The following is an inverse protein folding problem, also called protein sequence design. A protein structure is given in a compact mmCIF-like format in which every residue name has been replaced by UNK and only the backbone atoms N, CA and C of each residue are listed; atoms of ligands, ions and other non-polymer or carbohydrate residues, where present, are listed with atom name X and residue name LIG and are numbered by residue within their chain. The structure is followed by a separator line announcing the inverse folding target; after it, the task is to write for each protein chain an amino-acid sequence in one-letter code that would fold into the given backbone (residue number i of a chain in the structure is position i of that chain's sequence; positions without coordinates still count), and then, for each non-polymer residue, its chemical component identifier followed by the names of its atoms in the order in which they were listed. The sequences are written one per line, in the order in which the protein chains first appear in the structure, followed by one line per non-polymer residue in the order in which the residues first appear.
data_IF_596432095865
#
_entry.id   IF_596432095865
#
_cell.length_a   1.000
_cell.length_b   1.000
_cell.length_c   1.000
_cell.angle_alpha   90.00
_cell.angle_beta   90.00
_cell.angle_gamma   90.00
#
_symmetry.space_group_name_H-M   'P 1'
#
loop_
_entity.id
_entity.type
_entity.pdbx_description
1 polymer ?
#
# COMPACT_ATOMS: atom_id res chain seq x y z
N UNK A 1 -7.88 -1.40 -24.65
CA UNK A 1 -7.87 -2.85 -24.03
C UNK A 1 -6.40 -2.79 -23.34
N UNK A 2 -6.18 -1.95 -22.47
CA UNK A 2 -4.95 -3.23 -21.97
C UNK A 2 -5.74 -3.93 -20.57
N UNK A 3 -5.48 -5.08 -21.47
CA UNK A 3 -6.56 -6.43 -20.22
C UNK A 3 -5.98 -6.96 -19.12
N UNK A 4 -4.37 -6.38 -18.78
CA UNK A 4 -3.37 -7.43 -17.69
C UNK A 4 -2.50 -6.52 -17.07
N UNK A 5 -2.70 -5.22 -17.02
CA UNK A 5 -1.84 -4.45 -16.72
C UNK A 5 -0.85 -2.69 -17.86
N UNK A 6 0.05 -2.98 -17.27
CA UNK A 6 1.12 -1.38 -18.01
C UNK A 6 1.92 -1.96 -18.76
N UNK A 7 2.36 -2.15 -20.09
CA UNK A 7 3.87 -2.63 -20.79
C UNK A 7 4.52 -1.24 -20.91
N UNK A 8 5.63 -1.91 -20.59
CA UNK A 8 7.21 -0.94 -20.47
C UNK A 8 8.12 -1.71 -21.53
N UNK A 9 8.17 -0.65 -22.15
CA UNK A 9 9.49 -0.83 -23.13
C UNK A 9 10.99 -0.70 -22.28
N UNK A 10 11.72 -1.66 -22.64
CA UNK A 10 12.96 -1.47 -22.12
C UNK A 10 14.01 -1.72 -23.31
N UNK A 11 15.44 -0.80 -23.23
CA UNK A 11 16.21 -0.49 -23.87
C UNK A 11 16.99 -1.86 -24.72
N UNK A 12 17.36 -2.68 -23.68
CA UNK A 12 17.96 -3.47 -23.53
C UNK A 12 17.72 -5.00 -22.76
N UNK A 13 18.05 -6.18 -23.52
CA UNK A 13 17.64 -7.54 -23.44
C UNK A 13 17.36 -7.86 -22.24
N UNK A 14 19.24 -7.23 -21.29
CA UNK A 14 19.61 -7.96 -19.97
C UNK A 14 18.88 -7.34 -19.09
N UNK A 15 17.78 -6.20 -19.41
CA UNK A 15 16.91 -5.79 -18.10
C UNK A 15 15.48 -6.30 -18.08
N UNK A 16 15.26 -7.51 -19.25
CA UNK A 16 14.05 -7.90 -19.02
C UNK A 16 13.94 -8.91 -17.69
N UNK A 17 15.29 -9.38 -17.41
CA UNK A 17 15.49 -10.25 -16.28
C UNK A 17 15.11 -9.68 -14.57
N UNK A 18 15.42 -8.32 -15.03
CA UNK A 18 14.89 -7.30 -13.64
C UNK A 18 13.41 -7.19 -13.84
N UNK A 19 13.37 -7.06 -15.04
CA UNK A 19 11.59 -6.58 -15.14
C UNK A 19 10.43 -7.97 -14.52
N UNK A 20 11.22 -9.17 -15.21
CA UNK A 20 10.27 -10.22 -14.50
C UNK A 20 10.83 -10.21 -13.29
N UNK A 21 11.59 -9.80 -12.48
CA UNK A 21 12.43 -9.91 -11.28
C UNK A 21 11.38 -8.85 -10.14
N UNK A 22 11.02 -7.95 -10.81
CA UNK A 22 10.16 -6.82 -10.36
C UNK A 22 8.86 -7.13 -11.03
N UNK A 23 8.63 -7.73 -11.78
CA UNK A 23 6.82 -7.74 -11.48
C UNK A 23 6.34 -9.35 -11.06
N UNK A 24 6.87 -10.45 -11.30
CA UNK A 24 7.23 -11.71 -10.89
C UNK A 24 7.32 -11.95 -9.00
N UNK A 25 8.21 -11.03 -8.80
CA UNK A 25 7.73 -11.28 -6.82
C UNK A 25 7.57 -9.92 -6.75
N UNK A 26 7.10 -8.43 -7.25
CA UNK A 26 6.90 -7.64 -6.54
C UNK A 26 4.95 -7.48 -5.67
N UNK A 27 4.53 -8.20 -6.35
CA UNK A 27 2.98 -8.55 -5.63
C UNK A 27 3.34 -9.22 -4.36
N UNK A 28 3.97 -10.36 -4.24
CA UNK A 28 4.57 -10.69 -2.90
C UNK A 28 4.73 -10.12 -1.72
N UNK A 29 5.68 -9.13 -2.23
CA UNK A 29 6.10 -7.83 -1.06
C UNK A 29 5.08 -7.41 -0.83
N UNK A 30 4.34 -7.05 -1.77
CA UNK A 30 2.63 -6.41 -1.11
C UNK A 30 1.76 -7.02 -0.27
N UNK A 31 1.65 -8.53 -0.69
CA UNK A 31 0.78 -8.68 -0.10
C UNK A 31 1.40 -9.57 1.30
N UNK A 32 2.32 -9.75 1.39
CA UNK A 32 3.67 -9.33 2.75
C UNK A 32 3.20 -8.34 3.46
N UNK A 33 3.41 -7.15 3.21
CA UNK A 33 3.15 -5.74 4.27
C UNK A 33 1.64 -6.24 4.14
N UNK A 34 0.56 -6.29 3.63
CA UNK A 34 -0.95 -6.10 3.54
C UNK A 34 -1.40 -7.44 4.49
N UNK A 35 -1.02 -8.44 4.91
CA UNK A 35 -1.33 -9.31 5.72
C UNK A 35 -0.45 -8.59 7.05
N UNK A 36 0.70 -8.25 7.31
CA UNK A 36 1.31 -7.39 8.31
C UNK A 36 0.13 -6.58 8.72
N UNK A 37 -0.12 -5.23 8.02
CA UNK A 37 -1.16 -4.45 8.44
C UNK A 37 -2.63 -4.93 8.57
N UNK A 38 -2.94 -6.12 8.11
CA UNK A 38 -4.30 -6.80 8.56
C UNK A 38 -4.16 -7.24 10.06
N UNK A 39 -2.95 -8.14 10.21
CA UNK A 39 -2.50 -8.46 11.73
C UNK A 39 -2.39 -7.41 13.00
N UNK A 40 -2.02 -6.12 12.77
CA UNK A 40 -2.01 -5.00 13.16
C UNK A 40 -3.24 -4.77 13.58
N UNK A 41 -3.84 -4.26 12.40
CA UNK A 41 -5.59 -4.24 12.79
C UNK A 41 -6.00 -4.99 13.65
N UNK A 42 -6.19 -6.16 13.88
CA UNK A 42 -7.00 -7.14 14.62
C UNK A 42 -6.01 -7.03 15.82
N UNK A 43 -4.65 -7.10 15.80
CA UNK A 43 -4.21 -6.72 17.49
C UNK A 43 -4.81 -5.50 18.34
N UNK A 44 -4.86 -4.70 17.26
CA UNK A 44 -5.42 -3.62 18.07
C UNK A 44 -7.28 -3.73 18.32
N UNK A 45 -7.64 -4.68 17.73
CA UNK A 45 -9.17 -4.66 18.22
C UNK A 45 -10.17 -4.82 17.49
N UNK A 46 -9.51 -4.86 16.03
CA UNK A 46 -10.69 -4.35 14.80
C UNK A 46 -10.97 -5.68 14.57
N UNK A 47 -12.30 -6.47 14.23
CA UNK A 47 -12.74 -7.60 13.04
C UNK A 47 -11.58 -7.93 11.88
N UNK A 48 -11.84 -9.45 11.66
CA UNK A 48 -10.53 -9.60 10.82
C UNK A 48 -11.43 -8.93 9.33
N UNK A 49 -12.54 -9.09 8.94
CA UNK A 49 -13.33 -8.32 7.74
C UNK A 49 -13.36 -6.65 7.60
N UNK A 50 -12.63 -6.06 9.02
CA UNK A 50 -12.88 -4.69 8.52
C UNK A 50 -11.64 -4.50 8.57
N UNK A 51 -10.50 -5.26 9.31
CA UNK A 51 -9.18 -4.60 9.03
C UNK A 51 -8.05 -5.45 7.72
N UNK A 52 -9.30 -6.02 6.88
CA UNK A 52 -9.34 -6.63 5.23
C UNK A 52 -9.55 -5.62 4.58
N UNK A 53 -10.68 -5.20 4.86
CA UNK A 53 -11.60 -4.06 3.98
C UNK A 53 -10.25 -2.95 4.27
N UNK A 54 -9.99 -2.46 5.03
CA UNK A 54 -9.10 -1.00 5.62
C UNK A 54 -7.91 -1.14 4.90
N UNK A 55 -7.42 -2.56 4.96
CA UNK A 55 -5.98 -2.44 4.31
C UNK A 55 -6.34 -2.67 3.07
N UNK A 56 -7.22 -3.23 2.29
CA UNK A 56 -7.51 -3.15 0.63
C UNK A 56 -7.46 -2.15 0.10
N UNK A 57 -8.49 -0.84 1.10
CA UNK A 57 -8.74 0.00 0.47
C UNK A 57 -7.65 1.39 0.71
N UNK A 58 -6.79 1.15 1.57
CA UNK A 58 -5.51 1.52 2.26
C UNK A 58 -4.22 1.92 1.32
N UNK A 59 -3.97 0.46 0.64
CA UNK A 59 -3.31 0.07 -0.39
C UNK A 59 -3.63 0.36 -1.82
N UNK A 60 -5.08 0.39 -1.89
CA UNK A 60 -5.60 0.63 -3.27
C UNK A 60 -5.11 2.14 -3.69
N UNK A 61 -5.83 3.15 -2.40
CA UNK A 61 -5.60 5.08 -2.14
C UNK A 61 -4.22 5.51 -1.99
N UNK A 62 -3.30 4.65 -1.85
CA UNK A 62 -1.94 4.90 -1.74
C UNK A 62 -1.21 4.43 -3.23
N UNK A 63 -1.61 3.56 -3.78
CA UNK A 63 -1.36 3.31 -4.81
C UNK A 63 -1.85 4.10 -5.95
N UNK A 64 -3.18 4.61 -6.03
CA UNK A 64 -3.80 5.80 -7.27
C UNK A 64 -3.53 7.13 -6.57
N UNK A 65 -3.19 7.28 -5.66
CA UNK A 65 -2.15 8.91 -5.40
C UNK A 65 -1.10 8.95 -5.83
N UNK A 66 -0.26 7.89 -5.66
CA UNK A 66 1.45 7.68 -6.63
C UNK A 66 1.49 7.48 -7.87
N UNK A 67 0.49 7.12 -8.13
CA UNK A 67 0.20 6.99 -9.91
C UNK A 67 -0.12 8.65 -10.36
N UNK A 68 -1.35 9.48 -9.51
CA UNK A 68 -1.63 10.56 -9.60
C UNK A 68 -0.89 11.67 -9.40
N UNK A 69 0.10 11.51 -8.50
CA UNK A 69 1.05 12.68 -8.43
C UNK A 69 2.31 12.59 -8.73
N UNK A 70 3.01 14.08 -9.57
CA UNK A 70 4.34 14.04 -10.08
C UNK A 70 5.08 14.08 -8.55
N UNK A 71 4.79 13.91 -7.71
CA UNK A 71 5.87 14.34 -6.16
C UNK A 71 6.15 12.34 -6.48
N UNK A 72 7.34 12.72 -5.84
CA UNK A 72 8.06 10.83 -5.42
C UNK A 72 7.20 10.21 -4.32
N UNK A 73 7.06 9.36 -4.04
CA UNK A 73 6.46 8.21 -3.07
C UNK A 73 7.31 8.75 -1.70
N UNK A 74 8.35 9.09 -1.79
CA UNK A 74 8.91 9.28 -0.27
C UNK A 74 8.47 10.60 0.14
N UNK A 75 8.36 11.66 -0.81
CA UNK A 75 7.29 13.21 -0.28
C UNK A 75 6.06 12.61 0.32
N UNK A 76 5.41 11.55 -0.69
CA UNK A 76 3.73 10.90 -0.15
C UNK A 76 3.94 10.73 1.33
N UNK A 77 4.90 9.76 1.41
CA UNK A 77 4.64 9.49 2.60
C UNK A 77 5.21 10.40 3.81
N UNK A 78 6.04 11.19 3.58
CA UNK A 78 5.96 12.58 4.98
C UNK A 78 5.24 13.13 5.18
N UNK A 79 4.45 13.19 3.75
CA UNK A 79 2.87 14.53 4.02
C UNK A 79 1.71 13.76 4.81
N UNK A 80 1.97 12.02 4.60
CA UNK A 80 0.56 11.16 5.45
C UNK A 80 1.18 10.68 6.76
N UNK A 81 2.04 11.39 7.49
CA UNK A 81 2.28 11.18 8.29
C UNK A 81 1.28 9.65 9.62
N UNK A 82 1.37 9.13 10.53
CA UNK A 82 0.72 8.15 11.46
C UNK A 82 0.11 9.82 12.28
N UNK A 83 -1.36 9.70 11.85
CA UNK A 83 -1.61 10.69 12.85
C UNK A 83 -2.81 9.93 14.32
N UNK A 84 -1.99 9.46 15.39
CA UNK A 84 -2.21 9.36 16.45
C UNK A 84 -2.62 10.78 17.29
N UNK A 85 -3.67 11.23 17.14
CA UNK A 85 -4.31 12.51 17.83
C UNK A 85 -4.56 11.96 19.40
N UNK A 86 -4.37 12.29 20.16
CA UNK A 86 -4.44 12.04 21.90
C UNK A 86 -6.09 11.73 22.36
N UNK A 87 -5.84 10.85 23.23
CA UNK A 87 -7.47 10.69 23.81
C UNK A 87 -8.14 11.33 24.44
N UNK A 88 -9.52 11.78 23.89
CA UNK A 88 -10.76 12.23 24.76
C UNK A 88 -10.94 10.96 25.69
N UNK A 89 -10.00 11.52 27.18
CA UNK A 89 -11.19 10.95 28.31
C UNK A 89 -12.10 12.04 28.46
N UNK A 90 -13.32 11.81 28.02
CA UNK A 90 -14.26 12.66 28.53
C UNK A 90 -14.37 12.33 30.25
N UNK A 91 -14.39 13.19 30.90
CA UNK A 91 -14.92 12.89 32.39
C UNK A 91 -15.94 13.13 32.50
N UNK A 92 -16.98 11.87 32.89
CA UNK A 92 -18.22 11.64 33.20
C UNK A 92 -18.20 12.26 34.07
N UNK A 93 -19.07 13.29 34.09
CA UNK A 93 -19.84 14.22 35.43
C UNK A 93 -20.58 13.33 36.38
#
# INVERSE_FOLDING_TARGET
MQAVGVSVWVSREALIDTVTAVSGSGPAYFFYLMEAIEAAGVAGGLTPDIARRLTLQTALGAAKLAIASDEPVAELRRESPPRWHHGTTHPVS
#
